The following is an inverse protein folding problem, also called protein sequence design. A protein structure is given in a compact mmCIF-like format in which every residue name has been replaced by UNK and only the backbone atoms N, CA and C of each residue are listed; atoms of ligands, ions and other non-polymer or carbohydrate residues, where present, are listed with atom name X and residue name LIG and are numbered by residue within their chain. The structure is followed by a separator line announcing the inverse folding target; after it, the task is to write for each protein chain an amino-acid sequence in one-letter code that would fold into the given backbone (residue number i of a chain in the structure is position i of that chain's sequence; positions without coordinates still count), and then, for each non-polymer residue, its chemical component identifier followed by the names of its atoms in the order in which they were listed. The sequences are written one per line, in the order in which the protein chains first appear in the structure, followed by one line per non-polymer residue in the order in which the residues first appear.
data_IF_804423091550
#
_entry.id   IF_804423091550
#
_cell.length_a   1.000
_cell.length_b   1.000
_cell.length_c   1.000
_cell.angle_alpha   90.00
_cell.angle_beta   90.00
_cell.angle_gamma   90.00
#
_symmetry.space_group_name_H-M   'P 1'
#
loop_
_entity.id
_entity.type
_entity.pdbx_description
1 polymer ?
#
# COMPACT_ATOMS: atom_id res chain seq x y z
N UNK A 1 18.58 8.34 -1.94
CA UNK A 1 17.31 8.48 -1.92
C UNK A 1 17.00 9.15 -0.44
N UNK A 2 15.80 9.80 -0.66
CA UNK A 2 15.53 10.12 1.06
C UNK A 2 14.31 9.07 1.04
N UNK A 3 14.17 8.88 2.33
CA UNK A 3 13.13 7.35 3.27
C UNK A 3 13.17 8.28 4.60
N UNK A 4 11.72 7.41 5.00
CA UNK A 4 11.28 7.80 6.23
C UNK A 4 11.83 6.49 7.15
N UNK A 5 12.78 6.35 8.35
CA UNK A 5 13.20 5.46 8.98
C UNK A 5 12.59 5.17 10.15
N UNK A 6 12.60 3.90 10.68
CA UNK A 6 12.22 3.51 12.13
C UNK A 6 13.47 3.04 12.25
N UNK A 7 14.33 3.36 13.40
CA UNK A 7 15.47 2.59 14.09
C UNK A 7 14.88 2.08 15.67
N UNK A 8 13.84 2.81 16.24
CA UNK A 8 12.86 2.54 17.71
C UNK A 8 11.91 2.03 17.45
N UNK A 9 11.14 0.95 18.04
CA UNK A 9 9.47 1.43 18.10
C UNK A 9 8.83 2.28 19.13
N UNK A 10 8.19 2.82 18.34
CA UNK A 10 7.55 3.97 19.36
C UNK A 10 6.65 4.69 18.27
N UNK A 11 5.84 5.84 18.80
CA UNK A 11 4.94 7.19 18.42
C UNK A 11 5.48 7.55 17.07
N UNK A 12 4.80 8.46 16.96
CA UNK A 12 5.04 9.44 15.53
C UNK A 12 6.63 9.44 15.63
N UNK A 13 7.19 10.10 16.60
CA UNK A 13 8.49 10.41 16.55
C UNK A 13 9.76 10.15 16.47
N UNK A 14 9.54 8.85 16.28
CA UNK A 14 10.41 7.70 15.58
C UNK A 14 10.55 7.60 14.13
N UNK A 15 9.57 8.51 14.00
CA UNK A 15 9.67 8.84 12.14
C UNK A 15 10.56 9.23 11.77
N UNK A 16 11.76 9.28 10.80
CA UNK A 16 13.17 10.00 10.74
C UNK A 16 13.22 10.03 9.31
N UNK A 17 13.29 11.17 8.36
CA UNK A 17 13.64 11.28 7.66
C UNK A 17 15.51 11.49 7.21
N UNK A 18 15.66 10.70 6.25
CA UNK A 18 17.09 10.19 6.27
C UNK A 18 17.32 9.65 5.03
N UNK A 19 19.09 9.75 4.33
CA UNK A 19 19.25 9.24 3.55
C UNK A 19 19.68 8.20 3.41
N UNK A 20 19.19 7.34 2.07
CA UNK A 20 19.98 5.41 2.66
C UNK A 20 20.09 5.34 0.79
N UNK A 21 21.02 4.52 0.79
CA UNK A 21 21.41 3.92 -0.73
C UNK A 21 20.19 3.96 -1.38
N UNK A 22 20.18 4.01 -2.60
CA UNK A 22 19.21 3.72 -4.18
C UNK A 22 19.04 1.74 -3.55
N UNK A 23 17.90 1.13 -3.74
CA UNK A 23 17.90 -0.16 -4.34
C UNK A 23 18.07 -0.52 -5.63
N UNK A 24 18.48 -1.50 -5.82
CA UNK A 24 19.00 -2.08 -7.59
C UNK A 24 17.86 -3.26 -7.42
N UNK A 25 17.25 -3.09 -8.57
CA UNK A 25 16.29 -4.10 -8.93
C UNK A 25 16.91 -5.95 -9.30
N UNK A 26 16.79 -6.78 -8.48
CA UNK A 26 17.26 -8.30 -8.98
C UNK A 26 16.17 -8.69 -9.68
N UNK A 27 16.67 -10.10 -10.39
CA UNK A 27 16.09 -10.51 -12.03
C UNK A 27 14.39 -10.09 -11.99
N UNK A 28 14.03 -10.41 -10.74
CA UNK A 28 12.21 -10.30 -10.71
C UNK A 28 11.60 -9.65 -9.98
N UNK A 29 12.58 -8.18 -10.05
CA UNK A 29 12.04 -7.22 -8.96
C UNK A 29 11.78 -5.84 -10.14
N UNK A 30 11.41 -5.24 -9.34
CA UNK A 30 10.52 -3.81 -9.86
C UNK A 30 11.01 -2.97 -9.20
N UNK A 31 11.68 -1.91 -9.42
CA UNK A 31 11.78 -0.30 -8.57
C UNK A 31 10.86 0.63 -8.86
N UNK A 32 9.74 1.28 -8.18
CA UNK A 32 9.00 1.86 -8.24
C UNK A 32 9.53 3.43 -8.05
N UNK A 33 9.53 4.03 -8.61
CA UNK A 33 9.72 5.86 -8.29
C UNK A 33 7.79 6.13 -7.85
N UNK A 34 8.37 6.51 -6.52
CA UNK A 34 6.89 6.71 -5.58
C UNK A 34 6.94 8.02 -5.93
N UNK A 35 5.12 8.07 -6.49
CA UNK A 35 4.67 9.27 -6.19
C UNK A 35 3.42 9.51 -5.23
N UNK A 36 3.17 8.73 -4.71
CA UNK A 36 1.99 8.61 -3.54
C UNK A 36 2.47 7.39 -2.35
N UNK A 37 1.88 7.68 -1.77
CA UNK A 37 2.49 6.44 -0.39
C UNK A 37 0.58 6.13 0.17
N UNK A 38 0.13 5.01 0.48
CA UNK A 38 -0.84 4.93 1.14
C UNK A 38 -0.51 4.68 2.72
N UNK A 39 -1.34 5.51 3.64
CA UNK A 39 -1.27 5.11 4.92
C UNK A 39 -2.24 4.45 5.76
N UNK A 40 -1.62 3.02 6.53
CA UNK A 40 -2.76 2.65 6.85
C UNK A 40 -2.53 2.26 8.28
N UNK A 41 -3.52 2.01 9.07
CA UNK A 41 -3.79 1.75 10.65
C UNK A 41 -2.15 0.93 10.63
N UNK A 42 -2.35 -0.59 10.24
CA UNK A 42 -1.18 -1.35 10.14
C UNK A 42 -0.24 -0.66 10.55
N UNK A 43 0.55 0.13 9.54
CA UNK A 43 1.78 0.72 9.68
C UNK A 43 1.68 1.58 11.07
N UNK A 44 1.18 1.75 11.75
CA UNK A 44 0.98 2.48 12.56
C UNK A 44 1.31 0.83 14.17
N UNK A 45 0.52 0.24 13.90
CA UNK A 45 0.90 -0.90 14.79
C UNK A 45 1.92 -1.56 14.73
N UNK A 46 2.65 -1.71 13.41
CA UNK A 46 3.97 -2.19 12.86
C UNK A 46 4.97 -1.41 13.81
N UNK A 47 4.97 -0.13 13.50
CA UNK A 47 5.79 0.92 14.13
C UNK A 47 5.89 0.95 15.50
N UNK A 48 4.54 0.51 16.30
CA UNK A 48 4.52 0.76 18.24
C UNK A 48 4.91 -0.98 18.20
N UNK A 49 5.12 -1.55 17.55
CA UNK A 49 5.41 -2.89 17.83
C UNK A 49 3.89 -3.68 18.97
N UNK A 50 3.00 -3.32 18.62
CA UNK A 50 2.04 -4.11 19.34
C UNK A 50 1.76 -5.35 18.67
N UNK A 51 1.73 -5.88 19.84
CA UNK A 51 2.01 -7.77 19.96
C UNK A 51 3.25 -8.10 19.31
N UNK A 52 4.18 -7.61 19.55
CA UNK A 52 5.64 -7.92 19.27
C UNK A 52 5.68 -8.37 17.33
N UNK A 53 4.84 -7.55 16.84
CA UNK A 53 4.56 -8.00 15.11
C UNK A 53 5.61 -6.65 14.71
N UNK A 54 6.01 -5.98 15.10
CA UNK A 54 6.95 -5.14 14.41
C UNK A 54 8.25 -6.06 13.41
N UNK A 55 8.75 -5.16 12.32
CA UNK A 55 9.49 -5.26 11.79
C UNK A 55 11.13 -5.17 12.34
N UNK A 56 11.93 -6.20 12.16
CA UNK A 56 13.21 -6.29 12.42
C UNK A 56 13.75 -4.49 12.24
N UNK A 57 14.49 -4.09 12.88
CA UNK A 57 14.74 -2.67 13.38
C UNK A 57 16.38 -2.93 12.58
N UNK A 58 16.79 -1.46 11.70
CA UNK A 58 15.70 -0.27 11.19
C UNK A 58 15.14 -0.57 9.83
N UNK A 59 13.76 0.20 10.07
CA UNK A 59 13.38 -0.25 8.57
C UNK A 59 12.59 0.97 8.18
N UNK A 60 11.73 1.04 6.79
CA UNK A 60 11.22 1.71 6.09
C UNK A 60 9.35 1.34 6.21
N UNK A 61 8.69 2.31 6.83
CA UNK A 61 7.00 1.98 6.77
C UNK A 61 6.58 1.93 5.27
N UNK A 62 5.35 1.36 5.19
CA UNK A 62 4.03 1.44 4.12
C UNK A 62 4.72 0.14 3.20
N UNK A 63 3.05 0.01 2.82
CA UNK A 63 3.22 -0.76 1.88
C UNK A 63 2.49 -0.95 0.27
N UNK A 64 1.62 0.50 0.41
CA UNK A 64 0.74 0.83 -0.24
C UNK A 64 1.49 2.44 -1.28
N UNK A 65 1.70 2.11 -2.14
CA UNK A 65 2.57 3.22 -2.90
C UNK A 65 1.76 2.94 -5.04
N UNK A 66 2.03 4.14 -5.13
CA UNK A 66 1.39 4.39 -6.52
C UNK A 66 2.59 5.61 -7.37
N UNK A 67 3.45 5.45 -8.53
CA UNK A 67 4.11 6.08 -9.28
C UNK A 67 4.63 5.63 -10.93
N UNK A 68 5.77 5.48 -10.91
CA UNK A 68 6.21 5.49 -12.06
C UNK A 68 7.23 3.43 -11.74
N UNK A 69 7.28 2.95 -13.13
CA UNK A 69 8.76 2.08 -12.47
C UNK A 69 9.98 2.51 -13.34
N UNK A 70 10.73 3.09 -12.49
CA UNK A 70 11.81 3.36 -12.54
C UNK A 70 12.96 2.55 -13.36
N UNK A 71 13.21 1.17 -12.73
CA UNK A 71 13.48 0.04 -13.65
C UNK A 71 13.18 -1.32 -13.37
N UNK A 72 13.40 -2.24 -14.16
CA UNK A 72 13.25 -3.92 -13.81
C UNK A 72 14.43 -4.18 -13.98
N UNK A 73 14.21 -5.76 -13.51
CA UNK A 73 14.92 -6.92 -13.32
C UNK A 73 14.82 -7.54 -14.86
N UNK A 74 15.90 -8.36 -14.44
CA UNK A 74 16.30 -8.90 -16.60
C UNK A 74 14.91 -9.76 -16.22
N UNK A 75 14.31 -10.59 -15.76
CA UNK A 75 13.56 -11.41 -15.90
C UNK A 75 11.99 -11.11 -15.68
N UNK A 76 11.87 -9.47 -15.78
CA UNK A 76 10.12 -8.90 -15.49
C UNK A 76 10.38 -8.41 -16.98
N UNK A 77 9.67 -8.94 -17.92
CA UNK A 77 8.86 -8.71 -19.60
C UNK A 77 7.87 -8.05 -19.88
N UNK A 78 6.90 -7.60 -18.62
CA UNK A 78 5.67 -7.02 -18.80
C UNK A 78 5.44 -5.55 -18.50
N UNK A 79 6.34 -5.00 -17.48
CA UNK A 79 6.57 -3.99 -17.64
C UNK A 79 8.13 -3.20 -17.86
N UNK A 80 7.95 -1.94 -18.36
CA UNK A 80 9.19 -1.10 -18.40
C UNK A 80 9.24 -0.30 -17.55
N UNK A 81 10.59 1.02 -17.61
CA UNK A 81 10.98 2.16 -17.62
C UNK A 81 9.36 2.84 -17.43
N UNK A 82 9.00 3.99 -17.34
CA UNK A 82 8.15 5.41 -17.16
C UNK A 82 6.45 4.41 -17.07
N UNK A 83 6.40 3.69 -16.88
CA UNK A 83 4.84 2.67 -17.25
C UNK A 83 4.43 2.97 -15.68
N UNK A 84 3.03 3.78 -15.67
CA UNK A 84 2.44 4.08 -14.50
C UNK A 84 1.71 2.74 -13.54
N UNK A 85 2.41 2.93 -12.29
CA UNK A 85 1.82 1.34 -11.74
C UNK A 85 1.13 1.86 -10.16
N UNK A 86 0.36 1.29 -9.55
CA UNK A 86 -0.13 0.90 -7.95
C UNK A 86 0.93 -0.51 -7.57
N UNK A 87 1.49 -0.18 -6.01
CA UNK A 87 2.08 -1.58 -5.27
C UNK A 87 1.22 -1.83 -4.45
N UNK A 88 1.03 -3.06 -4.10
CA UNK A 88 0.30 -3.51 -3.12
C UNK A 88 1.83 -4.82 -2.75
N UNK A 89 2.57 -4.19 -1.68
CA UNK A 89 3.60 -4.54 -0.77
C UNK A 89 4.91 -4.09 -1.45
N UNK A 90 5.75 -4.42 -0.73
CA UNK A 90 7.08 -3.42 -0.71
C UNK A 90 7.94 -4.19 -0.44
N UNK A 91 9.15 -4.52 -0.62
CA UNK A 91 10.16 -5.65 -0.07
C UNK A 91 11.01 -4.31 0.79
N UNK A 92 11.31 -3.02 0.25
CA UNK A 92 12.06 -2.18 1.31
C UNK A 92 10.84 -0.52 2.00
N UNK A 93 9.86 -1.17 2.09
CA UNK A 93 9.26 0.12 2.62
C UNK A 93 8.63 0.78 1.50
N UNK A 94 7.21 1.29 1.35
CA UNK A 94 7.21 2.58 0.73
C UNK A 94 7.36 3.82 1.07
N UNK A 95 7.64 4.29 2.48
CA UNK A 95 7.57 5.41 2.64
C UNK A 95 9.43 6.27 2.16
N UNK A 96 9.64 6.25 0.90
CA UNK A 96 10.88 6.32 0.54
C UNK A 96 10.16 7.05 -0.89
N UNK A 97 11.45 7.32 -1.37
CA UNK A 97 11.57 8.19 -3.05
C UNK A 97 11.08 7.04 -3.84
N UNK A 98 12.11 5.99 -3.68
CA UNK A 98 12.08 4.89 -4.30
C UNK A 98 11.40 3.41 -3.51
N UNK A 99 10.98 2.67 -3.94
CA UNK A 99 10.39 1.28 -3.32
C UNK A 99 10.94 -0.03 -3.70
N UNK A 100 11.18 -0.62 -3.48
CA UNK A 100 11.89 -2.26 -4.30
C UNK A 100 10.49 -3.16 -4.29
N UNK A 101 9.90 -4.07 -5.43
CA UNK A 101 8.68 -4.83 -5.05
C UNK A 101 9.25 -5.81 -5.87
N UNK A 102 8.51 -7.22 -5.15
CA UNK A 102 8.43 -8.17 -6.26
C UNK A 102 8.08 -8.34 -7.52
N UNK A 103 7.80 -8.33 -8.54
CA UNK A 103 6.81 -8.70 -10.11
C UNK A 103 5.61 -8.56 -9.87
N UNK A 104 5.35 -9.57 -8.48
CA UNK A 104 3.47 -9.65 -8.70
C UNK A 104 3.13 -8.32 -7.87
N UNK A 105 3.70 -7.91 -6.93
CA UNK A 105 3.22 -6.82 -5.93
C UNK A 105 3.29 -5.41 -6.88
N UNK A 106 3.28 -5.46 -8.33
CA UNK A 106 3.19 -4.41 -8.88
C UNK A 106 2.09 -4.45 -9.89
N UNK A 107 1.17 -3.43 -9.85
CA UNK A 107 0.25 -3.81 -10.78
C UNK A 107 -0.07 -2.24 -11.98
N UNK A 108 -0.55 -2.36 -13.20
CA UNK A 108 -1.05 -1.31 -14.12
C UNK A 108 -1.62 -0.33 -13.03
N UNK A 109 -1.26 1.33 -13.49
CA UNK A 109 -2.23 2.17 -13.14
C UNK A 109 -3.31 2.35 -14.12
N UNK A 110 -4.47 2.59 -14.13
CA UNK A 110 -5.00 3.09 -14.99
C UNK A 110 -4.69 4.67 -15.35
N UNK A 111 -5.01 4.94 -17.03
CA UNK A 111 -4.40 6.34 -17.05
C UNK A 111 -5.46 7.23 -16.37
N UNK A 112 -6.63 7.44 -15.92
CA UNK A 112 -7.75 7.92 -15.77
C UNK A 112 -8.11 8.06 -14.01
N UNK A 113 -6.69 6.94 -13.71
CA UNK A 113 -6.39 7.54 -11.68
C UNK A 113 -4.98 7.74 -11.48
N UNK A 114 -4.91 8.59 -10.46
CA UNK A 114 -4.41 9.47 -10.05
C UNK A 114 -3.72 8.74 -9.08
N UNK A 115 -2.08 9.00 -9.26
CA UNK A 115 -1.22 8.34 -8.17
C UNK A 115 -1.51 8.17 -6.50
N UNK A 116 -2.56 9.60 -6.06
CA UNK A 116 -2.92 9.39 -5.04
C UNK A 116 -4.26 8.60 -4.54
N UNK A 117 -5.17 8.11 -6.16
CA UNK A 117 -6.17 6.76 -5.84
C UNK A 117 -5.21 5.70 -6.49
N UNK A 118 -4.15 5.72 -6.75
CA UNK A 118 -3.50 4.26 -6.97
C UNK A 118 -2.60 3.66 -5.72
N UNK A 119 -2.52 4.61 -4.92
CA UNK A 119 -1.61 4.17 -3.09
C UNK A 119 -2.52 3.77 -2.43
N UNK A 120 -4.25 3.99 -2.68
CA UNK A 120 -5.54 3.95 -1.25
C UNK A 120 -5.85 2.52 -2.25
N UNK A 121 -5.58 1.52 -3.36
CA UNK A 121 -6.21 0.44 -4.01
C UNK A 121 -5.98 -1.06 -3.20
N UNK A 122 -4.45 -0.72 -2.54
CA UNK A 122 -4.14 -2.14 -1.80
C UNK A 122 -4.71 -2.41 -0.76
N UNK A 123 -4.26 -2.34 0.22
CA UNK A 123 -4.70 -2.46 1.76
C UNK A 123 -6.03 -1.77 2.34
N UNK A 124 -6.86 -1.04 1.31
CA UNK A 124 -8.39 -0.49 2.11
C UNK A 124 -9.49 -1.55 0.99
N UNK A 125 -8.95 -1.53 -0.38
CA UNK A 125 -10.18 -2.22 -1.19
C UNK A 125 -9.95 -3.87 -1.16
N UNK A 126 -8.73 -4.14 -0.76
CA UNK A 126 -8.44 -5.58 -0.52
C UNK A 126 -9.44 -6.01 0.40
N UNK A 127 -8.90 -5.52 1.74
CA UNK A 127 -9.67 -6.04 2.73
C UNK A 127 -10.89 -5.43 2.77
N UNK A 128 -11.66 -4.48 2.14
CA UNK A 128 -13.06 -4.23 2.10
C UNK A 128 -13.51 -5.38 1.11
N UNK A 129 -13.14 -6.12 0.06
CA UNK A 129 -13.67 -6.80 -1.10
C UNK A 129 -13.18 -8.03 0.11
N UNK A 130 -12.00 -8.71 0.66
CA UNK A 130 -12.08 -10.08 1.84
C UNK A 130 -13.47 -9.66 2.47
N UNK A 131 -13.93 -9.03 2.56
CA UNK A 131 -14.64 -8.94 4.15
C UNK A 131 -16.08 -8.96 3.48
N UNK A 132 -15.96 -8.33 2.44
CA UNK A 132 -17.87 -8.30 1.78
C UNK A 132 -17.74 -9.73 0.91
N UNK A 133 -16.84 -9.70 0.24
CA UNK A 133 -17.22 -11.12 -0.56
C UNK A 133 -16.56 -12.49 -0.30
N UNK A 134 -15.62 -12.42 0.33
CA UNK A 134 -14.34 -13.62 0.76
C UNK A 134 -15.11 -14.56 1.93
N UNK A 135 -15.33 -13.66 2.94
CA UNK A 135 -16.05 -13.90 4.33
C UNK A 135 -17.46 -13.65 4.41
N UNK A 136 -17.96 -12.26 4.12
CA UNK A 136 -19.50 -12.16 3.86
C UNK A 136 -20.10 -12.70 2.89
N UNK A 137 -20.10 -12.97 1.94
CA UNK A 137 -20.05 -13.96 0.97
C UNK A 137 -21.36 -13.05 0.12
N UNK A 138 -20.96 -11.88 -0.47
CA UNK A 138 -22.09 -10.89 -0.48
C UNK A 138 -22.66 -11.41 -1.76
N UNK A 139 -23.70 -11.13 -2.17
CA UNK A 139 -24.67 -11.37 -3.33
C UNK A 139 -25.63 -10.15 -3.49
N UNK A 140 -25.98 -10.17 -5.03
CA UNK A 140 -27.44 -9.29 -5.05
C UNK A 140 -28.37 -9.47 -4.22
N UNK A 141 -28.29 -8.17 -4.31
CA UNK A 141 -29.90 -7.73 -3.49
C UNK A 141 -29.78 -7.89 -2.10
N UNK A 142 -28.34 -7.92 -1.08
CA UNK A 142 -28.41 -8.04 0.02
C UNK A 142 -27.99 -6.73 0.79
N UNK A 143 -28.60 -6.58 1.56
CA UNK A 143 -28.36 -5.12 2.95
C UNK A 143 -27.21 -5.40 3.77
N UNK A 144 -26.01 -4.57 3.39
CA UNK A 144 -24.98 -4.65 3.98
C UNK A 144 -24.60 -3.00 5.27
N UNK A 145 -24.49 -3.34 6.32
CA UNK A 145 -24.58 -2.71 7.39
C UNK A 145 -23.06 -2.75 7.90
N UNK A 146 -22.53 -1.29 7.00
CA UNK A 146 -21.22 -0.88 7.42
C UNK A 146 -21.36 0.05 8.87
N UNK A 147 -20.70 0.12 9.65
CA UNK A 147 -20.25 0.44 10.98
C UNK A 147 -18.83 1.20 10.93
N UNK A 148 -18.41 2.52 11.38
CA UNK A 148 -17.39 3.08 11.33
C UNK A 148 -16.78 3.23 10.29
N UNK A 149 -17.22 3.93 9.40
CA UNK A 149 -16.95 4.47 7.95
C UNK A 149 -15.79 5.67 7.85
N UNK A 150 -16.01 6.19 9.22
CA UNK A 150 -15.30 7.38 8.97
C UNK A 150 -14.44 7.95 10.53
N UNK A 151 -13.54 8.56 10.60
CA UNK A 151 -11.98 8.79 11.33
C UNK A 151 -12.20 9.82 12.04
N UNK A 152 -13.64 10.58 11.68
CA UNK A 152 -13.81 12.15 12.49
C UNK A 152 -15.67 12.15 12.70
N UNK A 153 -15.12 12.15 13.93
CA UNK A 153 -16.69 12.24 15.01
C UNK A 153 -18.04 12.66 14.69
N UNK A 154 -18.56 11.49 13.82
CA UNK A 154 -19.95 10.92 13.54
C UNK A 154 -19.76 10.14 13.12
N UNK A 155 -20.39 8.89 14.10
CA UNK A 155 -20.85 7.37 13.26
C UNK A 155 -21.82 7.82 12.71
N UNK A 156 -21.97 7.61 11.40
CA UNK A 156 -22.96 7.51 10.52
C UNK A 156 -22.94 5.96 9.99
N UNK A 157 -24.12 4.76 10.28
CA UNK A 157 -23.90 3.83 9.97
C UNK A 157 -24.73 4.00 8.47
N UNK A 158 -24.09 3.71 7.47
CA UNK A 158 -24.69 3.85 5.72
C UNK A 158 -24.88 2.42 5.61
N UNK A 159 -26.06 2.49 5.21
CA UNK A 159 -26.75 0.88 4.97
C UNK A 159 -26.58 1.04 3.00
N UNK A 160 -25.82 0.23 2.54
CA UNK A 160 -25.63 -0.10 1.43
C UNK A 160 -26.17 -0.92 0.27
N UNK A 161 -27.05 -0.80 -0.49
CA UNK A 161 -27.19 -1.94 -1.61
C UNK A 161 -26.08 -2.53 -2.38
N UNK A 162 -26.16 -4.10 -2.14
CA UNK A 162 -24.74 -4.33 -3.49
C UNK A 162 -25.55 -4.29 -4.63
N UNK A 163 -24.93 -3.84 -5.55
CA UNK A 163 -25.15 -3.75 -6.80
C UNK A 163 -24.52 -4.26 -7.71
N UNK A 164 -24.82 -5.24 -8.57
CA UNK A 164 -24.04 -5.98 -9.51
C UNK A 164 -23.00 -5.05 -10.08
N UNK A 165 -21.83 -5.55 -10.06
CA UNK A 165 -20.54 -5.07 -10.70
C UNK A 165 -20.47 -6.03 -11.91
N UNK A 166 -21.11 -5.76 -12.67
CA UNK A 166 -21.16 -6.08 -14.70
C UNK A 166 -19.55 -6.18 -15.04
#
# INVERSE_FOLDING_TARGET
MKAIRVSEYGGPSVLKLVEVPAPQPGPDQVLVRTHAVGVNPVDTYLRANVDNRGPKLPYTPGSDAAGVVEAVGSGVTDLKAADRVYVGGTLTGAYAELCLCERPQVHPLPPNVTPAQGAALNIPYATAYHALFTLGRLRDGMRVLVHAVTTSSSVSSRCLRAAAVA
#
